data_IF_985894924503
#
_entry.id   IF_985894924503
#
_cell.length_a   1.000
_cell.length_b   1.000
_cell.length_c   1.000
_cell.angle_alpha   90.00
_cell.angle_beta   90.00
_cell.angle_gamma   90.00
#
_symmetry.space_group_name_H-M   'P 1'
#
loop_
_entity.id
_entity.type
_entity.pdbx_description
1 polymer ?
#
# COMPACT_ATOMS: atom_id res chain seq x y z
N UNK A 1 7.65 30.69 39.30
CA UNK A 1 7.29 30.65 38.46
C UNK A 1 7.78 29.68 37.97
N UNK A 2 7.67 28.12 37.99
CA UNK A 2 6.44 27.26 37.24
C UNK A 2 7.68 26.50 36.16
N UNK A 3 7.75 25.07 36.12
CA UNK A 3 7.25 24.39 36.63
C UNK A 3 8.01 22.82 36.03
N UNK A 4 8.71 21.90 37.21
CA UNK A 4 9.18 20.95 37.03
C UNK A 4 8.16 19.85 36.12
N UNK A 5 8.57 18.92 35.46
CA UNK A 5 8.63 17.47 35.81
C UNK A 5 9.21 16.62 34.13
N UNK A 6 10.21 15.51 34.87
CA UNK A 6 10.51 14.45 33.90
C UNK A 6 9.66 13.31 34.30
N UNK A 7 9.28 12.70 33.17
CA UNK A 7 8.28 11.12 33.29
C UNK A 7 8.91 10.48 32.08
N UNK A 8 10.09 9.52 32.22
CA UNK A 8 10.16 8.08 31.94
C UNK A 8 9.52 7.42 32.94
N UNK A 9 8.53 6.92 32.02
CA UNK A 9 8.32 5.30 32.33
C UNK A 9 6.87 4.89 31.81
N UNK A 10 6.92 3.64 31.29
CA UNK A 10 5.35 2.95 30.43
C UNK A 10 6.11 2.11 29.58
N UNK A 11 6.39 1.24 29.19
CA UNK A 11 6.12 -0.53 29.21
C UNK A 11 7.64 -1.14 29.32
N UNK A 12 7.91 -1.84 30.43
CA UNK A 12 8.42 -2.77 30.87
C UNK A 12 8.13 -3.81 30.65
N UNK A 13 7.33 -4.44 29.79
CA UNK A 13 6.19 -5.51 29.95
C UNK A 13 6.37 -6.46 28.92
N UNK A 14 7.30 -6.58 28.12
CA UNK A 14 7.83 -8.03 27.20
C UNK A 14 9.29 -8.14 27.46
N UNK A 15 10.24 -7.97 28.63
CA UNK A 15 10.86 -8.50 28.64
C UNK A 15 10.82 -9.30 29.79
N UNK A 16 10.44 -10.76 29.62
CA UNK A 16 10.78 -12.10 30.32
C UNK A 16 9.96 -13.18 30.23
N UNK A 17 9.30 -13.65 29.09
CA UNK A 17 9.19 -14.99 28.67
C UNK A 17 9.89 -15.60 27.42
N UNK A 18 11.12 -15.88 26.77
CA UNK A 18 10.98 -17.70 27.51
C UNK A 18 12.75 -18.02 27.74
N UNK A 19 12.56 -18.55 28.95
CA UNK A 19 14.14 -19.24 29.35
C UNK A 19 14.12 -20.37 29.59
N UNK A 20 15.23 -21.39 28.88
CA UNK A 20 15.15 -23.27 28.79
C UNK A 20 14.81 -24.15 27.90
N UNK A 21 15.11 -24.84 27.42
CA UNK A 21 15.33 -25.93 27.93
C UNK A 21 17.07 -26.46 26.79
N UNK A 22 17.92 -27.21 27.65
CA UNK A 22 19.43 -27.65 27.09
C UNK A 22 19.06 -29.64 26.40
N UNK A 23 20.28 -29.20 25.64
CA UNK A 23 20.80 -30.52 24.84
C UNK A 23 20.12 -31.78 24.91
N UNK A 24 21.01 -32.40 23.98
CA UNK A 24 21.58 -33.77 23.85
C UNK A 24 20.52 -34.91 23.62
N UNK A 25 20.66 -35.69 22.24
CA UNK A 25 21.35 -36.93 21.88
C UNK A 25 20.96 -37.61 20.62
N UNK A 26 21.92 -38.43 20.08
CA UNK A 26 22.06 -39.05 18.36
C UNK A 26 20.70 -39.86 18.47
N UNK A 27 20.48 -40.25 16.96
CA UNK A 27 21.42 -41.17 16.51
C UNK A 27 20.31 -41.80 14.81
N UNK A 28 21.56 -41.73 13.79
CA UNK A 28 20.59 -42.25 12.45
C UNK A 28 19.82 -42.55 11.47
N UNK A 29 20.86 -41.84 10.61
CA UNK A 29 20.23 -41.76 8.94
C UNK A 29 19.27 -43.77 8.57
N UNK A 30 19.00 -44.33 8.21
CA UNK A 30 18.89 -43.91 6.36
C UNK A 30 17.37 -43.76 5.93
N UNK A 31 17.79 -43.20 4.53
CA UNK A 31 17.29 -43.07 2.82
C UNK A 31 15.64 -43.55 3.05
N UNK A 32 15.27 -42.62 1.95
CA UNK A 32 14.24 -43.05 1.37
C UNK A 32 12.84 -42.47 1.86
N UNK A 33 12.57 -41.12 1.12
CA UNK A 33 11.57 -40.73 0.19
C UNK A 33 10.25 -40.90 0.49
N UNK A 34 9.76 -39.59 0.79
CA UNK A 34 7.88 -39.39 0.70
C UNK A 34 7.93 -38.06 0.52
N UNK A 35 7.12 -37.22 -0.61
CA UNK A 35 6.63 -36.14 -1.41
C UNK A 35 7.14 -35.05 -1.05
N UNK A 36 7.91 -34.11 -1.36
CA UNK A 36 8.31 -32.62 -1.22
C UNK A 36 6.06 -32.55 -1.43
N UNK A 37 5.52 -32.33 -0.26
CA UNK A 37 4.80 -31.53 0.43
C UNK A 37 5.11 -30.25 0.18
N UNK A 38 5.43 -29.06 -1.09
CA UNK A 38 5.64 -27.97 -0.57
C UNK A 38 4.75 -26.96 -0.19
N UNK A 39 5.26 -27.09 1.11
CA UNK A 39 4.45 -25.76 2.42
C UNK A 39 3.24 -25.29 1.80
N UNK A 40 3.08 -25.50 2.59
CA UNK A 40 1.39 -24.35 2.37
C UNK A 40 1.94 -22.79 2.20
N UNK A 41 2.01 -22.39 1.06
CA UNK A 41 2.61 -20.99 0.39
C UNK A 41 1.83 -20.11 0.96
N UNK A 42 2.31 -19.52 2.52
CA UNK A 42 1.64 -19.02 3.30
C UNK A 42 1.88 -17.26 2.44
N UNK A 43 0.35 -17.33 2.25
CA UNK A 43 -0.23 -16.06 1.37
C UNK A 43 0.39 -15.41 2.65
N UNK A 44 1.02 -13.90 2.13
CA UNK A 44 1.73 -12.97 3.07
C UNK A 44 0.23 -12.54 3.43
N UNK A 45 0.47 -12.63 5.24
CA UNK A 45 -1.04 -11.80 5.93
C UNK A 45 -1.11 -10.30 4.89
N UNK A 46 -2.01 -10.20 4.25
CA UNK A 46 -2.29 -9.36 3.36
C UNK A 46 -2.43 -8.00 4.27
N UNK A 47 -1.45 -7.54 3.87
CA UNK A 47 -1.26 -5.65 5.25
C UNK A 47 -2.13 -5.25 4.60
N UNK A 48 -3.23 -4.27 4.90
CA UNK A 48 -4.33 -3.51 4.44
C UNK A 48 -3.65 -2.49 3.58
N UNK A 49 -4.86 -3.07 2.84
CA UNK A 49 -3.67 -2.37 1.15
C UNK A 49 -4.97 -1.05 1.33
N UNK A 50 -4.72 0.68 1.35
CA UNK A 50 -6.07 1.28 1.15
C UNK A 50 -5.29 2.40 -0.25
N UNK A 51 -6.10 2.80 -0.60
CA UNK A 51 -6.11 3.75 -1.66
C UNK A 51 -5.80 4.61 -1.15
N UNK A 52 -4.62 5.32 -1.82
CA UNK A 52 -3.68 6.71 -1.80
C UNK A 52 -3.45 7.21 -2.60
N UNK A 53 -3.05 8.64 -2.86
CA UNK A 53 -3.32 9.83 -3.82
C UNK A 53 -1.34 10.26 -3.47
N UNK A 54 -1.03 10.04 -4.69
CA UNK A 54 0.70 10.07 -4.74
C UNK A 54 0.89 11.42 -5.92
N UNK A 55 1.76 12.50 -4.72
CA UNK A 55 1.84 13.90 -5.88
C UNK A 55 3.34 13.45 -6.54
N UNK A 56 3.43 13.74 -7.54
CA UNK A 56 4.65 13.65 -8.31
C UNK A 56 5.94 15.02 -8.92
N UNK A 57 6.34 15.26 -9.35
CA UNK A 57 6.70 16.24 -9.92
C UNK A 57 7.55 15.23 -10.78
N UNK A 58 6.77 15.50 -12.02
CA UNK A 58 6.95 15.07 -13.72
C UNK A 58 7.33 16.87 -14.62
N UNK A 59 8.49 16.07 -15.66
CA UNK A 59 8.89 16.70 -16.49
C UNK A 59 7.94 17.35 -17.40
N UNK A 60 7.50 18.61 -18.26
CA UNK A 60 6.51 18.90 -18.52
C UNK A 60 6.84 17.88 -20.29
N UNK A 61 7.62 17.61 -20.48
CA UNK A 61 8.13 16.70 -22.14
C UNK A 61 8.09 15.38 -21.92
N UNK A 62 7.79 15.02 -20.63
CA UNK A 62 7.45 13.36 -20.26
C UNK A 62 5.56 12.90 -20.58
N UNK A 63 5.31 11.96 -21.25
CA UNK A 63 4.09 10.64 -20.55
C UNK A 63 3.99 10.76 -19.37
N UNK A 64 2.69 11.53 -18.67
CA UNK A 64 2.13 11.44 -17.43
C UNK A 64 2.14 9.80 -16.89
N UNK A 65 1.25 9.12 -17.64
CA UNK A 65 1.00 7.62 -17.38
C UNK A 65 2.31 6.52 -17.27
N UNK A 66 2.92 6.70 -18.22
CA UNK A 66 4.24 6.21 -18.09
C UNK A 66 5.33 6.61 -17.26
N UNK A 67 5.56 8.11 -16.86
CA UNK A 67 6.03 8.46 -15.68
C UNK A 67 5.59 7.80 -14.43
N UNK A 68 3.93 7.76 -13.92
CA UNK A 68 3.15 7.37 -13.22
C UNK A 68 3.87 5.78 -12.89
N UNK A 69 3.69 4.73 -14.35
CA UNK A 69 4.05 3.61 -14.32
C UNK A 69 5.57 3.66 -13.58
N UNK A 70 6.54 4.13 -13.88
CA UNK A 70 8.00 4.26 -14.04
C UNK A 70 8.35 4.19 -12.30
N UNK A 71 7.93 5.52 -12.15
CA UNK A 71 7.92 6.02 -10.46
C UNK A 71 7.28 4.80 -9.20
N UNK A 72 6.20 3.65 -9.66
CA UNK A 72 5.64 3.25 -8.61
C UNK A 72 6.34 1.26 -8.80
N UNK A 73 6.68 1.65 -10.04
CA UNK A 73 6.95 -0.32 -10.09
C UNK A 73 8.46 -0.63 -9.24
N UNK A 74 9.55 0.27 -9.15
CA UNK A 74 10.21 -0.16 -8.02
C UNK A 74 9.82 -0.64 -6.45
N UNK A 75 8.28 0.08 -6.17
CA UNK A 75 7.97 -0.22 -5.11
C UNK A 75 7.13 -1.92 -5.10
N UNK A 76 6.46 -2.11 -6.65
CA UNK A 76 5.66 -2.96 -6.52
C UNK A 76 6.55 -4.65 -7.09
N UNK A 77 7.87 -3.99 -7.94
CA UNK A 77 8.84 -4.76 -8.39
C UNK A 77 8.17 -5.27 -9.94
N UNK A 78 7.53 -4.66 -10.41
CA UNK A 78 7.13 -4.39 -11.59
C UNK A 78 6.50 -3.69 -12.31
N UNK A 79 6.70 -3.31 -13.68
CA UNK A 79 5.47 -2.36 -13.60
C UNK A 79 4.15 -3.03 -14.39
N UNK A 80 4.14 -4.49 -14.89
CA UNK A 80 2.97 -4.63 -14.41
C UNK A 80 2.00 -4.86 -13.11
N UNK A 81 2.80 -4.85 -12.26
CA UNK A 81 2.12 -4.87 -10.82
C UNK A 81 1.73 -3.42 -10.56
N UNK A 82 2.70 -2.36 -11.14
CA UNK A 82 2.36 -1.08 -10.97
C UNK A 82 1.11 -0.76 -11.54
N UNK A 83 0.74 -1.26 -13.17
CA UNK A 83 -0.38 -0.59 -14.16
C UNK A 83 -1.59 -1.26 -13.41
N UNK A 84 -1.38 -2.32 -12.69
CA UNK A 84 -2.73 -3.06 -11.99
C UNK A 84 -3.23 -2.63 -10.45
N UNK A 85 -1.92 -2.23 -10.19
CA UNK A 85 -1.93 -1.31 -8.46
C UNK A 85 -2.78 0.43 -8.48
N UNK A 86 -2.44 0.85 -9.76
CA UNK A 86 -2.95 2.14 -10.02
C UNK A 86 -4.54 2.10 -10.49
N UNK A 87 -4.88 3.07 -10.07
CA UNK A 87 -6.83 3.28 -9.85
C UNK A 87 -6.95 4.25 -10.90
N UNK A 88 -6.49 5.83 -10.83
CA UNK A 88 -6.10 6.40 -11.73
C UNK A 88 -4.81 7.76 -12.00
N UNK A 89 -5.14 7.90 -12.96
CA UNK A 89 -4.15 9.14 -13.40
C UNK A 89 -4.52 10.57 -13.29
N UNK A 90 -3.94 11.16 -12.65
CA UNK A 90 -3.82 12.73 -13.02
C UNK A 90 -3.02 13.54 -13.74
N UNK A 91 -3.66 14.26 -14.67
CA UNK A 91 -2.89 14.76 -15.98
C UNK A 91 -3.21 16.00 -16.15
N UNK A 92 -3.98 16.80 -15.49
CA UNK A 92 -4.17 18.36 -15.78
C UNK A 92 -4.43 18.92 -14.42
N UNK A 93 -5.28 19.21 -13.56
CA UNK A 93 -4.85 19.94 -12.23
C UNK A 93 -3.76 19.73 -10.97
N UNK A 94 -3.34 18.55 -11.25
CA UNK A 94 -2.08 17.95 -10.77
C UNK A 94 -1.31 17.11 -11.43
N UNK A 95 -0.34 16.69 -11.56
CA UNK A 95 0.47 15.54 -11.63
C UNK A 95 0.45 14.77 -10.17
N UNK A 96 0.12 13.32 -10.79
CA UNK A 96 -0.26 12.16 -9.46
C UNK A 96 -1.10 11.39 -10.30
N UNK A 97 -1.06 10.28 -9.25
CA UNK A 97 -1.75 8.97 -9.48
C UNK A 97 -2.31 8.73 -7.94
N UNK A 98 -3.91 8.12 -8.17
CA UNK A 98 -4.26 7.07 -7.20
C UNK A 98 -3.65 5.55 -7.52
N UNK A 99 -3.36 4.86 -6.17
CA UNK A 99 -3.11 3.31 -6.30
C UNK A 99 -3.58 2.80 -4.60
N UNK A 100 -3.53 1.44 -5.01
CA UNK A 100 -3.78 0.62 -3.91
C UNK A 100 -2.36 -0.08 -3.20
N UNK A 101 -2.03 0.94 -2.10
CA UNK A 101 -0.76 0.56 -1.71
C UNK A 101 -0.71 -0.02 -0.09
N UNK A 102 0.17 -0.91 0.57
CA UNK A 102 0.42 -1.28 1.75
C UNK A 102 0.97 -0.11 2.66
N UNK A 103 1.00 -0.08 3.66
CA UNK A 103 1.81 1.07 4.57
C UNK A 103 3.23 0.77 3.96
N UNK A 104 3.83 -0.43 3.81
CA UNK A 104 5.40 -0.61 4.05
C UNK A 104 5.39 0.14 2.22
N UNK A 105 5.06 0.05 1.53
CA UNK A 105 4.84 0.50 -0.25
C UNK A 105 4.86 1.67 -0.21
N UNK A 106 4.32 2.86 0.86
CA UNK A 106 4.08 4.08 0.77
C UNK A 106 5.44 4.50 1.50
N UNK A 107 5.65 3.86 2.26
CA UNK A 107 7.02 4.15 2.81
C UNK A 107 7.91 4.29 1.90
N UNK A 108 7.83 3.08 1.34
CA UNK A 108 9.46 3.11 -0.20
C UNK A 108 8.85 4.20 -0.72
N UNK A 109 7.65 4.47 -1.73
CA UNK A 109 7.09 5.35 -2.59
C UNK A 109 7.40 6.69 -1.69
N UNK A 110 7.57 7.36 -0.83
CA UNK A 110 8.42 8.22 -0.32
C UNK A 110 9.76 8.69 -0.71
N UNK A 111 11.19 7.57 -0.49
CA UNK A 111 11.72 7.48 -1.17
C UNK A 111 12.24 7.93 -2.42
N UNK A 112 11.36 7.73 -3.21
CA UNK A 112 11.45 7.48 -5.03
C UNK A 112 12.00 8.72 -5.32
N UNK A 113 13.05 9.07 -6.32
CA UNK A 113 12.99 10.74 -6.77
C UNK A 113 11.68 10.77 -7.56
N UNK A 114 11.21 12.67 -7.65
CA UNK A 114 10.23 12.93 -8.25
C UNK A 114 8.72 12.38 -7.06
N UNK A 115 9.00 11.90 -5.87
CA UNK A 115 7.73 12.10 -5.16
C UNK A 115 7.29 13.09 -4.23
N UNK A 116 6.75 13.92 -4.35
CA UNK A 116 6.26 14.98 -3.80
C UNK A 116 5.37 14.86 -2.15
N UNK A 117 4.47 14.13 -2.48
CA UNK A 117 3.98 13.88 -1.17
C UNK A 117 2.48 12.41 -1.56
N UNK A 118 2.16 11.86 -0.46
CA UNK A 118 1.58 10.80 -0.65
C UNK A 118 0.53 10.93 0.53
N UNK A 119 -0.89 10.98 0.42
CA UNK A 119 -1.88 11.05 1.02
C UNK A 119 -2.80 10.18 1.25
N UNK A 120 -3.43 10.24 1.75
CA UNK A 120 -5.18 8.51 2.16
C UNK A 120 -5.70 9.13 1.30
N UNK A 121 -6.56 8.32 0.11
CA UNK A 121 -7.54 8.98 -0.66
C UNK A 121 -8.67 9.13 0.86
N UNK A 122 -9.80 9.84 0.75
CA UNK A 122 -11.17 10.07 1.44
C UNK A 122 -11.95 10.00 0.25
N UNK A 123 -12.74 9.51 0.96
CA UNK A 123 -14.46 9.23 -0.20
C UNK A 123 -14.98 10.40 0.46
N UNK A 124 -15.70 11.52 -0.08
CA UNK A 124 -17.06 11.87 0.48
C UNK A 124 -18.47 11.40 -0.27
N UNK A 125 -19.44 11.74 0.50
CA UNK A 125 -21.23 11.59 0.18
C UNK A 125 -21.38 12.87 0.00
N UNK A 126 -21.66 13.15 -1.68
CA UNK A 126 -21.81 14.14 -2.13
C UNK A 126 -23.51 13.84 -1.77
N UNK A 127 -24.39 15.15 -0.93
CA UNK A 127 -25.54 15.04 -1.15
C UNK A 127 -25.82 15.28 -2.42
N UNK A 128 -26.94 14.98 -2.86
CA UNK A 128 -27.87 14.73 -4.46
C UNK A 128 -28.67 15.75 -4.03
N UNK A 129 -29.13 16.98 -4.62
CA UNK A 129 -30.14 17.62 -4.26
C UNK A 129 -31.35 16.60 -4.97
N UNK A 130 -32.43 15.93 -4.31
CA UNK A 130 -33.60 15.67 -4.35
C UNK A 130 -34.25 16.37 -5.32
N UNK A 131 -33.69 16.81 -6.79
CA UNK A 131 -34.32 17.65 -7.54
C UNK A 131 -35.41 16.75 -8.55
N UNK A 132 -36.91 16.92 -7.68
CA UNK A 132 -37.88 16.40 -8.43
C UNK A 132 -38.46 16.69 -9.40
N UNK A 133 -37.86 16.42 -10.66
CA UNK A 133 -38.12 16.42 -11.92
C UNK A 133 -38.41 15.13 -12.07
N UNK A 134 -39.57 14.85 -12.79
CA UNK A 134 -40.50 13.76 -12.85
C UNK A 134 -39.82 12.89 -14.35
N UNK A 135 -39.32 11.89 -14.04
CA UNK A 135 -38.69 10.86 -14.99
C UNK A 135 -39.59 10.88 -16.40
N UNK A 136 -39.17 11.91 -17.03
CA UNK A 136 -39.02 12.06 -18.90
C UNK A 136 -37.33 11.62 -19.22
N UNK A 137 -37.80 10.24 -19.30
CA UNK A 137 -37.05 9.36 -19.96
C UNK A 137 -36.89 9.71 -21.36
N UNK A 138 -35.70 10.75 -21.78
CA UNK A 138 -35.67 10.82 -23.00
C UNK A 138 -33.99 9.99 -23.46
N UNK A 139 -34.09 8.76 -24.25
CA UNK A 139 -33.67 8.00 -24.97
C UNK A 139 -32.48 8.96 -25.47
N UNK A 140 -31.55 9.73 -25.70
CA UNK A 140 -30.64 10.32 -27.13
C UNK A 140 -29.67 9.40 -26.99
N UNK A 141 -29.23 8.42 -27.43
CA UNK A 141 -27.67 7.82 -27.30
C UNK A 141 -27.07 8.67 -28.28
N UNK A 142 -26.03 9.36 -27.99
CA UNK A 142 -25.22 9.64 -29.27
C UNK A 142 -23.99 8.81 -29.78
N UNK A 143 -23.88 8.64 -30.76
CA UNK A 143 -22.59 8.26 -31.27
C UNK A 143 -21.64 8.74 -31.23
#
# INVERSE_FOLDING_TARGET
MKTESPRHLRNPLLVLLFLAAAAAAASAAPAVQIAMAAEPEQAPAAQEAAVHIVYVDRPEDADPEEFHIRTLAPVLGSEEKARGAVLYHYKHAASGFSAKLTTEQVEDLKKQPGVLQVVPSQTYQLHGNEGGHASTTRTMGLM
#
